data_IF_222510256689
#
_entry.id   IF_222510256689
#
_cell.length_a   1.000
_cell.length_b   1.000
_cell.length_c   1.000
_cell.angle_alpha   90.00
_cell.angle_beta   90.00
_cell.angle_gamma   90.00
#
_symmetry.space_group_name_H-M   'P 1'
#
loop_
_entity.id
_entity.type
_entity.pdbx_description
1 polymer ?
#
# COMPACT_ATOMS: atom_id res chain seq x y z
N UNK A 1 -2.15 10.64 -11.33
CA UNK A 1 -2.55 11.58 -10.65
C UNK A 1 -1.57 10.81 -9.49
N UNK A 2 -1.58 11.55 -8.06
CA UNK A 2 -1.06 11.55 -6.94
C UNK A 2 -2.11 11.16 -6.08
N UNK A 3 -1.75 10.65 -4.36
CA UNK A 3 -1.90 10.59 -3.33
C UNK A 3 -1.19 10.86 -2.22
N UNK A 4 -1.32 11.49 -1.09
CA UNK A 4 -0.02 11.17 -0.32
C UNK A 4 -0.39 10.72 1.01
N UNK A 5 -1.25 9.21 0.38
CA UNK A 5 -1.73 7.98 1.34
C UNK A 5 -2.66 7.26 1.03
N UNK A 6 -3.30 6.38 1.52
CA UNK A 6 -4.66 5.57 1.44
C UNK A 6 -5.90 6.28 1.40
N UNK A 7 -5.93 7.41 2.25
CA UNK A 7 -6.54 8.02 2.50
C UNK A 7 -7.53 8.18 4.42
N UNK A 8 -6.88 6.95 5.04
CA UNK A 8 -7.56 6.52 5.88
C UNK A 8 -6.11 6.78 7.47
N UNK A 9 -4.98 6.18 6.59
CA UNK A 9 -3.83 6.15 7.92
C UNK A 9 -2.72 7.81 7.76
N UNK A 10 -2.74 8.34 8.60
CA UNK A 10 -1.58 9.28 8.39
C UNK A 10 -0.20 9.06 7.73
N UNK A 11 0.28 9.15 7.11
CA UNK A 11 1.78 9.46 6.58
C UNK A 11 2.79 10.40 6.64
N UNK A 12 3.91 10.07 7.40
CA UNK A 12 5.03 10.71 7.66
C UNK A 12 5.43 12.05 7.14
N UNK A 13 5.43 13.64 7.54
CA UNK A 13 5.55 14.54 6.53
C UNK A 13 6.16 14.65 5.36
N UNK A 14 7.72 14.10 5.89
CA UNK A 14 8.43 13.91 4.86
C UNK A 14 8.27 13.50 3.85
N UNK A 15 7.54 12.13 3.43
CA UNK A 15 7.02 11.23 2.76
C UNK A 15 5.99 11.54 1.71
N UNK A 16 5.25 12.56 2.74
CA UNK A 16 4.25 12.84 1.57
C UNK A 16 4.74 14.43 0.55
N UNK A 17 5.26 14.99 1.37
CA UNK A 17 6.51 16.03 0.43
C UNK A 17 6.88 15.37 -0.73
N UNK A 18 7.84 14.09 -0.35
CA UNK A 18 9.00 13.64 -1.48
C UNK A 18 7.35 13.05 -2.55
N UNK A 19 6.07 12.83 -2.58
CA UNK A 19 5.39 11.73 -3.10
C UNK A 19 4.61 13.43 -4.24
N UNK A 20 4.10 14.23 -3.06
CA UNK A 20 4.06 15.73 -3.74
C UNK A 20 4.84 15.58 -5.55
N UNK A 21 6.11 16.17 -4.60
CA UNK A 21 7.30 16.52 -5.14
C UNK A 21 7.61 15.55 -6.33
N UNK A 22 7.62 14.40 -6.33
CA UNK A 22 7.63 13.28 -7.51
C UNK A 22 6.36 13.59 -8.51
N UNK A 23 5.49 13.69 -8.17
CA UNK A 23 4.34 13.76 -8.65
C UNK A 23 4.68 15.12 -9.47
N UNK A 24 4.85 16.04 -9.27
CA UNK A 24 5.45 17.50 -10.16
C UNK A 24 6.10 16.82 -10.77
N UNK A 25 6.90 16.79 -10.79
CA UNK A 25 8.47 16.61 -11.81
C UNK A 25 8.02 15.61 -13.19
N UNK A 26 6.95 14.76 -12.85
CA UNK A 26 6.37 14.53 -14.32
C UNK A 26 5.65 15.39 -14.76
N UNK A 27 5.13 16.21 -14.57
CA UNK A 27 4.71 17.46 -15.58
C UNK A 27 4.87 17.41 -16.77
N UNK A 28 5.94 17.49 -17.01
CA UNK A 28 6.89 18.10 -18.49
C UNK A 28 6.53 16.32 -19.54
N UNK A 29 6.53 15.45 -19.21
CA UNK A 29 6.10 14.23 -19.78
C UNK A 29 5.10 13.41 -20.03
N UNK A 30 4.03 14.41 -19.16
CA UNK A 30 2.08 13.36 -19.08
C UNK A 30 1.05 14.67 -19.57
N UNK A 31 0.39 14.50 -19.79
CA UNK A 31 -0.62 15.46 -20.05
C UNK A 31 -1.50 15.98 -18.73
N UNK A 32 -1.31 15.59 -17.48
CA UNK A 32 -1.97 16.25 -16.56
C UNK A 32 -1.27 15.56 -15.04
N UNK A 33 -0.95 16.62 -14.33
CA UNK A 33 -0.85 16.14 -12.72
C UNK A 33 -1.47 16.92 -12.01
N UNK A 34 -2.51 16.02 -11.46
CA UNK A 34 -3.47 15.99 -10.53
C UNK A 34 -3.46 15.46 -9.31
N UNK A 35 -3.97 16.00 -7.97
CA UNK A 35 -4.46 14.98 -6.54
C UNK A 35 -5.22 14.13 -6.89
N UNK A 36 -5.01 13.44 -6.28
CA UNK A 36 -6.51 11.69 -6.04
C UNK A 36 -7.12 12.14 -5.26
N UNK A 37 -8.49 12.32 -5.41
CA UNK A 37 -9.71 12.69 -4.27
C UNK A 37 -10.58 11.42 -3.97
N UNK A 38 -10.04 9.99 -4.71
CA UNK A 38 -11.27 9.30 -4.92
C UNK A 38 -10.97 8.42 -3.54
N UNK A 39 -12.00 7.96 -3.12
CA UNK A 39 -11.63 7.14 -2.23
C UNK A 39 -11.65 5.22 -2.19
N UNK A 40 -11.43 4.87 -2.97
CA UNK A 40 -11.38 3.90 -3.50
C UNK A 40 -10.35 3.09 -2.96
N UNK A 41 -9.55 3.58 -2.17
CA UNK A 41 -8.61 3.12 -1.45
C UNK A 41 -9.08 2.98 -0.08
N UNK A 42 -9.80 3.42 0.73
CA UNK A 42 -10.61 3.48 2.19
C UNK A 42 -10.92 2.68 2.54
N UNK A 43 -9.91 2.08 3.52
CA UNK A 43 -10.49 0.58 4.05
C UNK A 43 -9.94 -0.61 3.28
N UNK A 44 -9.32 -0.28 1.88
CA UNK A 44 -8.45 -0.85 1.92
C UNK A 44 -7.39 -2.31 2.47
N UNK A 45 -6.73 -1.10 3.29
CA UNK A 45 -5.95 -1.60 4.33
C UNK A 45 -6.88 -2.84 5.11
N UNK A 46 -7.94 -2.49 5.93
CA UNK A 46 -9.08 -3.12 6.44
C UNK A 46 -9.15 -4.76 5.56
N UNK A 47 -9.57 -3.85 4.71
CA UNK A 47 -10.12 -5.37 3.34
C UNK A 47 -8.89 -6.36 3.51
N UNK A 48 -7.82 -5.54 3.30
CA UNK A 48 -6.69 -6.62 3.40
C UNK A 48 -6.33 -7.73 4.28
N UNK A 49 -6.76 -6.87 5.58
CA UNK A 49 -6.52 -7.65 7.28
C UNK A 49 -7.71 -8.63 7.25
N UNK A 50 -8.83 -8.23 6.81
CA UNK A 50 -9.70 -9.10 6.93
C UNK A 50 -9.51 -10.46 5.67
N UNK A 51 -9.34 -10.38 5.11
CA UNK A 51 -9.25 -11.63 3.36
C UNK A 51 -8.05 -12.42 3.89
N UNK A 52 -6.38 -11.86 4.71
CA UNK A 52 -5.98 -12.66 5.29
C UNK A 52 -6.26 -13.36 6.71
N UNK A 53 -7.21 -12.67 6.88
CA UNK A 53 -7.61 -13.59 8.11
C UNK A 53 -8.72 -14.99 7.65
N UNK A 54 -8.83 -14.91 6.67
CA UNK A 54 -9.63 -16.37 6.02
C UNK A 54 -8.85 -17.10 5.52
N UNK A 55 -7.47 -17.11 4.94
CA UNK A 55 -6.22 -17.58 4.68
C UNK A 55 -6.26 -18.66 5.96
N UNK A 56 -6.30 -19.88 5.62
CA UNK A 56 -6.17 -20.81 6.65
C UNK A 56 -4.25 -21.14 7.02
N UNK A 57 -3.53 -20.87 6.03
CA UNK A 57 -2.35 -21.26 6.31
C UNK A 57 -1.94 -22.71 6.21
N UNK A 58 -2.92 -23.77 6.08
CA UNK A 58 -3.06 -25.08 6.03
C UNK A 58 -1.92 -25.47 5.41
N UNK A 59 -1.08 -24.56 4.05
CA UNK A 59 0.45 -25.37 3.54
C UNK A 59 1.43 -25.29 4.92
N UNK A 60 1.42 -24.61 5.35
CA UNK A 60 2.44 -23.78 6.59
C UNK A 60 2.85 -24.99 7.73
N UNK A 61 1.47 -25.59 8.28
CA UNK A 61 1.11 -26.43 8.59
C UNK A 61 1.98 -27.67 8.00
N UNK A 62 1.72 -27.98 7.46
CA UNK A 62 2.13 -28.94 6.34
C UNK A 62 3.77 -29.41 6.04
N UNK A 63 4.43 -28.19 6.20
CA UNK A 63 6.18 -28.36 6.05
C UNK A 63 6.99 -28.89 7.50
N UNK A 64 6.03 -29.36 8.27
CA UNK A 64 6.06 -29.95 9.16
C UNK A 64 6.67 -28.83 11.00
N UNK A 65 6.87 -29.27 11.34
CA UNK A 65 7.69 -28.52 12.93
C UNK A 65 8.27 -27.24 12.85
N UNK A 66 7.94 -25.93 13.23
CA UNK A 66 8.83 -24.51 12.84
C UNK A 66 8.46 -23.60 14.07
N UNK A 67 9.90 -23.78 14.37
CA UNK A 67 9.61 -22.59 15.49
C UNK A 67 9.23 -20.73 14.61
N UNK A 68 8.14 -20.44 14.95
CA UNK A 68 8.11 -18.69 14.17
C UNK A 68 8.30 -17.67 15.86
N UNK A 69 8.60 -16.48 14.83
CA UNK A 69 8.61 -15.71 15.95
C UNK A 69 7.00 -15.35 16.43
N UNK A 70 7.00 -14.52 17.39
CA UNK A 70 6.03 -14.08 18.07
C UNK A 70 5.37 -13.27 17.06
N UNK A 71 5.02 -12.24 16.22
CA UNK A 71 5.03 -11.70 15.01
C UNK A 71 4.23 -12.55 14.18
N UNK A 72 4.75 -13.73 13.11
CA UNK A 72 4.34 -14.42 12.64
C UNK A 72 3.15 -15.21 13.40
N UNK A 73 3.74 -15.91 14.79
CA UNK A 73 2.64 -16.55 15.49
C UNK A 73 0.84 -15.96 15.91
N UNK A 74 1.37 -14.39 15.94
CA UNK A 74 0.24 -13.30 16.28
C UNK A 74 -0.37 -13.69 14.91
N UNK A 75 0.02 -13.57 13.23
CA UNK A 75 -0.69 -13.83 11.91
C UNK A 75 -1.20 -14.59 12.23
N UNK A 76 -0.88 -15.91 12.61
CA UNK A 76 -1.36 -17.54 12.20
C UNK A 76 -2.30 -17.50 13.45
N UNK A 77 -2.33 -17.12 14.27
CA UNK A 77 -3.06 -17.26 15.14
C UNK A 77 -5.10 -16.57 15.20
N UNK A 78 -4.61 -15.49 14.02
CA UNK A 78 -5.49 -14.26 13.80
C UNK A 78 -6.49 -14.57 12.50
N UNK A 79 -5.85 -16.04 12.08
CA UNK A 79 -7.02 -16.77 11.51
C UNK A 79 -7.88 -17.26 12.19
N UNK A 80 -9.36 -16.87 11.41
CA UNK A 80 -10.52 -16.94 11.98
C UNK A 80 -11.47 -17.40 11.37
N UNK A 81 -12.42 -18.84 12.08
CA UNK A 81 -13.64 -18.79 11.40
C UNK A 81 -13.87 -18.11 10.66
N UNK A 82 -14.76 -18.48 9.10
CA UNK A 82 -15.55 -17.68 8.16
C UNK A 82 -16.18 -18.54 7.63
N UNK A 83 -17.13 -17.91 7.00
CA UNK A 83 -17.49 -18.69 6.49
C UNK A 83 -17.97 -18.54 4.67
N UNK A 84 -18.05 -19.48 4.15
CA UNK A 84 -18.22 -19.20 2.71
C UNK A 84 -18.93 -18.00 1.82
N UNK A 85 -20.01 -18.21 2.44
CA UNK A 85 -20.96 -16.56 2.11
C UNK A 85 -19.97 -15.72 2.98
N UNK A 86 -19.16 -15.09 4.16
CA UNK A 86 -18.15 -14.26 4.34
C UNK A 86 -17.38 -13.62 3.60
N UNK A 87 -16.78 -15.05 2.80
CA UNK A 87 -15.52 -15.10 2.01
C UNK A 87 -15.91 -14.71 0.64
N UNK A 88 -16.83 -14.87 -0.31
CA UNK A 88 -18.13 -14.32 -1.13
C UNK A 88 -18.22 -12.91 -0.96
N UNK A 89 -18.77 -12.21 0.37
CA UNK A 89 -18.75 -10.63 0.71
C UNK A 89 -17.59 -9.76 0.53
N UNK A 90 -16.48 -10.52 0.94
CA UNK A 90 -14.69 -9.85 0.76
C UNK A 90 -14.52 -9.68 -0.18
N UNK A 91 -14.91 -11.00 -1.31
CA UNK A 91 -14.56 -10.61 -2.67
C UNK A 91 -15.05 -10.17 -3.46
N UNK A 92 -16.54 -9.34 -3.14
CA UNK A 92 -17.47 -8.80 -4.10
C UNK A 92 -16.91 -7.50 -3.48
N UNK A 93 -16.57 -6.85 -1.89
CA UNK A 93 -16.06 -5.94 -1.63
C UNK A 93 -14.90 -5.58 -2.41
N UNK A 94 -13.97 -6.55 -2.79
CA UNK A 94 -12.64 -6.22 -3.29
C UNK A 94 -12.57 -6.02 -4.70
N UNK A 95 -13.53 -6.71 -5.49
CA UNK A 95 -14.07 -6.15 -6.71
C UNK A 95 -14.35 -4.80 -7.18
N UNK A 96 -15.65 -4.77 -5.94
CA UNK A 96 -16.04 -3.04 -5.99
C UNK A 96 -15.03 -2.49 -5.92
N UNK A 97 -14.27 -2.53 -4.82
CA UNK A 97 -13.20 -1.07 -4.78
C UNK A 97 -11.67 -0.81 -6.12
N UNK A 98 -12.14 -2.35 -6.46
CA UNK A 98 -11.08 -1.84 -7.44
C UNK A 98 -11.71 -1.90 -9.02
N UNK A 99 -13.03 -1.78 -9.33
CA UNK A 99 -13.60 -1.04 -10.37
C UNK A 99 -13.70 0.38 -9.98
N UNK A 100 -14.02 0.70 -8.40
CA UNK A 100 -13.76 2.13 -8.08
C UNK A 100 -12.40 2.79 -8.76
N UNK A 101 -11.33 2.47 -8.41
CA UNK A 101 -9.79 2.24 -8.48
C UNK A 101 -9.92 2.92 -10.07
N UNK A 102 -10.06 1.63 -10.69
CA UNK A 102 -9.71 1.36 -12.19
C UNK A 102 -10.32 2.85 -13.13
N UNK A 103 -11.82 3.36 -12.34
CA UNK A 103 -12.90 4.17 -13.10
C UNK A 103 -12.02 5.74 -13.09
N UNK A 104 -11.17 5.87 -11.10
CA UNK A 104 -10.71 7.30 -10.93
C UNK A 104 -9.44 7.27 -10.92
N UNK A 105 -8.72 6.36 -11.08
CA UNK A 105 -6.79 6.76 -10.46
C UNK A 105 -6.28 7.73 -11.77
N UNK A 106 -7.20 7.68 -13.07
CA UNK A 106 -6.04 8.01 -14.19
C UNK A 106 -5.58 6.63 -15.23
N UNK A 107 -4.48 7.20 -15.97
CA UNK A 107 -3.32 6.17 -16.32
C UNK A 107 -2.30 5.34 -15.24
N UNK A 108 -2.12 6.46 -14.18
CA UNK A 108 -1.15 6.62 -13.43
C UNK A 108 -1.46 6.96 -12.28
N UNK A 109 -1.47 6.12 -10.99
CA UNK A 109 -1.38 6.67 -9.90
C UNK A 109 0.03 6.90 -8.82
N UNK A 110 0.37 7.66 -8.43
CA UNK A 110 1.64 7.97 -7.64
C UNK A 110 1.17 7.93 -5.73
N UNK A 111 1.92 6.68 -5.15
CA UNK A 111 1.89 6.83 -4.11
C UNK A 111 2.71 7.06 -2.76
N UNK A 112 2.75 6.78 -1.74
CA UNK A 112 3.99 6.16 -0.64
C UNK A 112 3.77 5.15 -0.74
N UNK A 113 4.80 4.69 -0.50
CA UNK A 113 4.89 2.94 -0.43
C UNK A 113 4.60 2.56 1.35
N UNK A 114 4.95 3.31 2.20
CA UNK A 114 4.92 3.21 3.89
C UNK A 114 4.30 4.62 4.17
N UNK A 115 3.60 5.05 5.73
CA UNK A 115 3.36 5.64 6.31
C UNK A 115 4.50 6.44 6.83
N UNK A 116 5.45 5.44 7.14
CA UNK A 116 6.85 5.84 8.06
C UNK A 116 7.52 5.97 7.10
N UNK A 117 8.69 6.49 7.61
CA UNK A 117 10.58 6.01 7.38
C UNK A 117 11.25 4.56 7.86
N UNK A 118 11.92 4.14 7.33
CA UNK A 118 12.84 3.10 8.05
C UNK A 118 12.87 3.20 9.27
N UNK A 119 12.22 3.03 10.51
CA UNK A 119 12.23 2.64 12.02
C UNK A 119 13.71 1.82 12.35
N UNK A 120 14.36 2.44 13.70
CA UNK A 120 15.19 2.12 14.44
C UNK A 120 14.87 0.33 14.39
N UNK A 121 16.00 -0.62 14.83
CA UNK A 121 15.19 -1.84 14.93
C UNK A 121 14.77 -2.55 15.94
N UNK A 122 14.00 -2.77 16.12
CA UNK A 122 12.85 -3.40 17.61
C UNK A 122 12.13 -2.80 18.09
N UNK A 123 11.55 -2.00 16.58
CA UNK A 123 10.23 -0.91 16.88
C UNK A 123 9.25 -1.34 16.58
N UNK A 124 7.88 -1.32 17.08
CA UNK A 124 6.70 -2.38 16.65
C UNK A 124 5.62 -1.08 17.32
N UNK A 125 5.76 0.23 17.15
CA UNK A 125 4.51 1.36 17.04
C UNK A 125 5.37 2.32 16.63
N UNK A 126 4.88 3.50 16.09
CA UNK A 126 5.34 4.39 15.53
C UNK A 126 4.45 5.58 14.89
N UNK A 127 5.02 6.63 15.94
CA UNK A 127 4.16 7.83 15.84
C UNK A 127 4.31 8.16 14.50
N UNK A 128 2.73 8.97 14.27
CA UNK A 128 2.56 9.60 12.76
C UNK A 128 1.35 10.96 13.13
N UNK A 129 1.48 12.33 13.13
CA UNK A 129 0.74 13.16 13.54
C UNK A 129 0.04 12.69 14.83
N UNK A 130 0.78 12.61 15.78
CA UNK A 130 0.11 12.20 17.05
C UNK A 130 -0.87 11.32 17.23
N UNK A 131 -0.67 10.08 16.08
CA UNK A 131 -1.17 8.63 16.07
C UNK A 131 0.04 7.49 16.51
N UNK A 132 -0.43 6.59 17.17
CA UNK A 132 0.51 5.54 16.96
C UNK A 132 -0.19 4.30 16.39
N UNK A 133 0.82 4.15 15.25
CA UNK A 133 0.70 2.92 14.14
C UNK A 133 1.02 1.97 14.16
N UNK A 134 0.33 0.78 14.10
CA UNK A 134 1.36 -0.28 14.03
C UNK A 134 2.23 -0.68 13.00
N UNK A 135 2.63 -2.05 12.97
CA UNK A 135 2.90 -2.40 11.59
C UNK A 135 2.14 -2.52 10.63
N UNK A 136 1.20 -2.81 10.78
CA UNK A 136 -0.18 -2.93 9.92
C UNK A 136 -0.41 -1.52 8.77
N UNK A 137 -0.35 -0.67 9.76
CA UNK A 137 -0.73 0.75 9.86
C UNK A 137 -0.08 1.84 8.76
N UNK A 138 1.11 1.33 9.16
CA UNK A 138 2.67 1.78 8.99
C UNK A 138 2.89 1.35 7.63
N UNK A 139 2.23 0.33 6.79
CA UNK A 139 2.24 -0.39 5.29
C UNK A 139 0.58 -0.70 4.67
N UNK A 140 -0.10 0.61 5.31
CA UNK A 140 -1.54 0.39 4.57
C UNK A 140 -1.27 0.64 3.02
N UNK A 141 -0.72 1.63 2.70
CA UNK A 141 -0.65 1.79 1.13
C UNK A 141 0.35 1.11 0.04
N UNK A 142 1.15 0.15 0.75
CA UNK A 142 1.26 -0.90 0.17
C UNK A 142 0.34 -2.43 0.19
N UNK A 143 -0.31 -1.85 1.42
CA UNK A 143 -1.28 -3.28 1.60
C UNK A 143 -2.62 -2.98 0.68
N UNK A 144 -2.77 -1.44 0.42
CA UNK A 144 -4.05 -1.43 -0.14
C UNK A 144 -3.84 -1.74 -1.76
N UNK A 145 -2.61 -1.35 -2.63
CA UNK A 145 -2.03 -1.67 -3.64
C UNK A 145 -2.43 -3.57 -4.07
N UNK A 146 -1.54 -3.95 -3.30
CA UNK A 146 -1.39 -5.39 -3.27
C UNK A 146 -2.55 -6.21 -2.96
N UNK A 147 -3.63 -5.73 -2.11
CA UNK A 147 -5.14 -6.42 -1.90
C UNK A 147 -6.10 -5.85 -3.59
N UNK A 148 -6.03 -5.04 -3.57
CA UNK A 148 -6.75 -4.76 -5.03
C UNK A 148 -5.75 -5.20 -6.18
N UNK A 149 -4.96 -5.83 -6.27
CA UNK A 149 -3.72 -7.12 -7.46
C UNK A 149 -3.82 -5.68 -8.36
N UNK A 150 -3.30 -4.32 -8.30
CA UNK A 150 -2.94 -3.46 -10.03
C UNK A 150 -1.26 -3.28 -9.76
N UNK A 151 -0.69 -3.93 -10.79
CA UNK A 151 0.65 -3.80 -11.21
C UNK A 151 1.39 -2.10 -10.35
N UNK A 152 2.61 -2.20 -9.54
CA UNK A 152 3.30 -0.92 -9.34
C UNK A 152 4.62 -1.19 -9.17
N UNK A 153 5.40 -0.33 -9.66
CA UNK A 153 6.87 -0.06 -9.30
C UNK A 153 7.08 0.92 -8.39
N UNK A 154 8.27 0.39 -7.50
CA UNK A 154 8.85 1.41 -6.61
C UNK A 154 9.97 1.87 -7.16
N UNK A 155 10.18 3.36 -6.82
CA UNK A 155 11.90 4.21 -7.20
C UNK A 155 12.39 4.86 -5.83
N UNK A 156 13.30 5.29 -5.70
CA UNK A 156 13.46 6.27 -4.77
C UNK A 156 13.47 7.66 -5.50
N UNK A 157 12.80 8.56 -5.14
CA UNK A 157 12.90 9.87 -4.95
C UNK A 157 13.32 11.10 -4.19
N UNK A 158 13.47 10.65 -2.87
CA UNK A 158 13.90 11.35 -2.09
C UNK A 158 14.98 11.11 -1.17
N UNK A 159 15.81 11.42 -0.02
CA UNK A 159 16.50 11.28 1.24
C UNK A 159 15.52 12.28 2.33
N UNK A 160 15.48 11.67 2.81
CA UNK A 160 14.89 12.45 4.21
C UNK A 160 16.25 13.23 5.05
N UNK A 161 15.76 13.80 6.20
CA UNK A 161 16.61 15.13 6.94
C UNK A 161 17.36 14.05 7.65
N UNK A 162 17.03 12.78 7.87
CA UNK A 162 17.88 11.87 8.77
C UNK A 162 18.41 10.69 7.65
N UNK A 163 18.75 11.56 6.42
CA UNK A 163 19.23 10.31 5.66
C UNK A 163 19.05 8.83 4.95
N UNK A 164 17.53 8.85 5.03
CA UNK A 164 17.25 7.16 4.90
C UNK A 164 16.90 7.71 3.61
N UNK A 165 16.29 6.56 2.43
CA UNK A 165 16.14 6.96 1.36
C UNK A 165 14.18 6.96 2.10
N UNK A 166 13.64 8.12 0.72
CA UNK A 166 12.24 7.79 0.52
C UNK A 166 12.31 6.98 -1.19
N UNK A 167 10.89 5.96 -1.02
CA UNK A 167 10.54 5.48 -2.34
C UNK A 167 9.24 5.88 -2.65
N UNK A 168 8.51 5.68 -3.74
CA UNK A 168 6.89 6.04 -4.34
C UNK A 168 7.12 4.64 -4.99
N UNK A 169 5.40 4.30 -5.22
CA UNK A 169 4.91 3.53 -5.66
C UNK A 169 4.67 4.39 -6.35
N UNK A 170 4.73 3.63 -8.49
CA UNK A 170 3.62 4.18 -9.31
C UNK A 170 3.17 2.99 -9.83
N UNK A 171 1.35 3.09 -9.85
CA UNK A 171 0.68 2.13 -10.11
C UNK A 171 0.36 2.09 -11.38
N UNK A 172 0.10 1.23 -12.22
CA UNK A 172 -0.29 1.27 -13.30
C UNK A 172 -2.23 0.21 -13.54
N UNK A 173 -2.79 0.83 -14.63
CA UNK A 173 -3.55 -0.33 -14.67
C UNK A 173 -3.53 -1.67 -14.93
N UNK A 174 -4.05 -2.85 -15.06
CA UNK A 174 -3.79 -3.89 -15.11
C UNK A 174 -3.31 -4.09 -16.64
N UNK A 175 -2.25 -4.73 -17.10
CA UNK A 175 -1.87 -4.56 -18.44
C UNK A 175 -1.01 -3.77 -19.08
N UNK A 176 -0.76 -2.49 -18.23
CA UNK A 176 -0.42 -1.52 -18.13
C UNK A 176 1.36 -1.22 -17.55
N UNK A 177 2.13 -2.11 -17.06
CA UNK A 177 2.53 -2.05 -16.85
C UNK A 177 4.10 -0.64 -17.52
N UNK A 178 3.75 -1.10 -18.61
CA UNK A 178 4.67 0.06 -19.21
C UNK A 178 4.89 1.78 -19.23
N UNK A 179 3.23 1.98 -18.23
CA UNK A 179 2.88 2.95 -18.36
C UNK A 179 3.71 3.64 -16.32
N UNK A 180 3.48 2.60 -16.06
CA UNK A 180 4.03 2.80 -14.59
C UNK A 180 5.31 3.02 -15.24
N UNK A 181 6.35 1.77 -15.43
CA UNK A 181 7.81 1.95 -16.14
C UNK A 181 8.19 3.01 -16.72
N UNK A 182 7.66 3.74 -17.83
CA UNK A 182 7.90 4.85 -18.18
C UNK A 182 8.18 5.81 -17.72
N UNK A 183 7.20 6.53 -16.48
CA UNK A 183 6.82 7.16 -15.47
C UNK A 183 8.17 7.17 -14.67
N UNK A 184 8.33 5.62 -14.22
CA UNK A 184 9.60 5.36 -13.40
C UNK A 184 10.62 5.90 -14.23
N UNK A 185 10.95 5.55 -15.23
CA UNK A 185 12.21 5.58 -16.28
C UNK A 185 12.79 7.54 -16.15
N UNK A 186 11.45 8.17 -16.19
CA UNK A 186 11.06 10.04 -15.95
C UNK A 186 11.78 10.46 -14.73
N UNK A 187 11.66 9.50 -14.22
CA UNK A 187 11.77 10.07 -12.43
C UNK A 187 13.31 9.88 -11.93
N UNK A 188 14.02 9.07 -12.94
CA UNK A 188 15.54 8.40 -12.08
C UNK A 188 16.15 9.07 -13.28
#
# INVERSE_FOLDING_TARGET
RWATGEGTIPVDAEIRAAVEAAALRTEPFVGSVTPYDGTALHGAHELFTQMRACETQTDIEQYGPAEFSANIRAILAAVGTTTAADVEALWARRAEMQHQLLSTMGDVLILPVASILAPPLGETSFEVDGAALSWSQALASSRAISILGVPSVVIPVATSSSGLPIGVQIIAKPWHEHHALAVAAALT
#
